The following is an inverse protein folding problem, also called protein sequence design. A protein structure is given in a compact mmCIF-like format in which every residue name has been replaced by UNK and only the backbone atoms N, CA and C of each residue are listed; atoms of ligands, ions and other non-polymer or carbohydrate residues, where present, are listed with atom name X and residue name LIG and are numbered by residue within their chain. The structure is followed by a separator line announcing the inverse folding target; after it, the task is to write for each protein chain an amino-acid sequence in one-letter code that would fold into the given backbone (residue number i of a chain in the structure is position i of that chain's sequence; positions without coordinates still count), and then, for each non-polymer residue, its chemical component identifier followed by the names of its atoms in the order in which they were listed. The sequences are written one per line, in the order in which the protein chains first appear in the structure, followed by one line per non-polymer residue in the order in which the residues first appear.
data_IF_958387597136
#
_entry.id   IF_958387597136
#
_cell.length_a   1.000
_cell.length_b   1.000
_cell.length_c   1.000
_cell.angle_alpha   90.00
_cell.angle_beta   90.00
_cell.angle_gamma   90.00
#
_symmetry.space_group_name_H-M   'P 1'
#
loop_
_entity.id
_entity.type
_entity.pdbx_description
1 polymer ?
#
# COMPACT_ATOMS: atom_id res chain seq x y z
N UNK A 1 1.85 11.94 -7.18
CA UNK A 1 0.09 12.39 -7.73
C UNK A 1 0.31 14.23 -7.79
N UNK A 2 -0.21 15.01 -8.46
CA UNK A 2 -0.04 16.22 -9.06
C UNK A 2 -1.05 16.40 -7.63
N UNK A 3 -0.96 17.88 -7.33
CA UNK A 3 -1.63 18.86 -6.64
C UNK A 3 -3.33 18.89 -6.96
N UNK A 4 -3.81 18.72 -7.91
CA UNK A 4 -5.32 18.87 -8.80
C UNK A 4 -6.23 17.24 -8.43
N UNK A 5 -5.19 16.11 -8.30
CA UNK A 5 -5.41 14.93 -7.70
C UNK A 5 -5.71 14.85 -6.16
N UNK A 6 -5.31 15.80 -5.55
CA UNK A 6 -4.95 15.82 -4.04
C UNK A 6 -6.54 16.70 -3.82
N UNK A 7 -6.81 17.40 -4.32
CA UNK A 7 -7.80 18.54 -3.88
C UNK A 7 -9.10 18.07 -4.53
N UNK A 8 -8.77 17.29 -5.58
CA UNK A 8 -10.45 16.59 -5.80
C UNK A 8 -10.77 15.32 -4.47
N UNK A 9 -9.61 14.89 -4.35
CA UNK A 9 -9.94 13.28 -3.43
C UNK A 9 -10.49 14.01 -2.09
N UNK A 10 -9.35 14.86 -1.53
CA UNK A 10 -9.45 16.29 0.03
C UNK A 10 -11.08 16.78 -0.41
N UNK A 11 -11.10 17.23 -1.29
CA UNK A 11 -12.69 17.58 -1.61
C UNK A 11 -13.99 16.65 -1.14
N UNK A 12 -13.65 15.34 -1.73
CA UNK A 12 -14.69 14.64 -1.61
C UNK A 12 -14.80 14.07 -0.06
N UNK A 13 -13.57 13.95 0.48
CA UNK A 13 -13.58 13.45 1.91
C UNK A 13 -14.23 14.45 2.70
N UNK A 14 -14.32 15.67 2.43
CA UNK A 14 -14.74 16.80 3.53
C UNK A 14 -16.59 16.93 3.23
N UNK A 15 -17.21 16.75 1.96
CA UNK A 15 -18.03 16.39 1.45
C UNK A 15 -19.05 15.08 1.98
N UNK A 16 -18.21 13.93 2.41
CA UNK A 16 -18.94 12.76 3.15
C UNK A 16 -18.20 13.09 4.85
N UNK A 17 -17.24 13.72 5.23
CA UNK A 17 -17.33 14.31 6.75
C UNK A 17 -15.97 13.44 7.20
N UNK A 18 -15.32 12.90 6.68
CA UNK A 18 -14.45 12.35 7.26
C UNK A 18 -13.22 13.09 7.95
N UNK A 19 -13.12 14.52 6.92
CA UNK A 19 -11.84 15.42 7.42
C UNK A 19 -12.48 16.97 7.03
N UNK A 20 -12.28 17.65 8.51
CA UNK A 20 -12.43 19.31 7.91
C UNK A 20 -11.79 19.76 7.02
N UNK A 21 -12.65 21.05 6.64
CA UNK A 21 -11.84 21.81 5.69
C UNK A 21 -10.61 22.39 6.29
N UNK A 22 -10.52 22.61 7.76
CA UNK A 22 -9.00 22.84 8.21
C UNK A 22 -7.97 21.82 8.20
N UNK A 23 -8.68 20.25 8.30
CA UNK A 23 -7.79 19.72 8.26
C UNK A 23 -6.93 19.27 6.74
N UNK A 24 -8.08 19.24 5.74
CA UNK A 24 -7.83 19.73 4.61
C UNK A 24 -6.82 20.48 4.28
N UNK A 25 -6.55 22.02 4.75
CA UNK A 25 -5.43 23.11 4.52
C UNK A 25 -4.17 22.66 4.97
N UNK A 26 -4.38 21.49 6.19
CA UNK A 26 -2.95 20.87 6.74
C UNK A 26 -2.13 19.67 6.15
N UNK A 27 -1.46 20.18 5.16
CA UNK A 27 -0.34 19.13 4.25
C UNK A 27 0.18 18.31 4.92
N UNK A 28 0.73 18.05 6.39
CA UNK A 28 1.00 17.02 6.76
C UNK A 28 -0.14 15.70 7.12
N UNK A 29 -1.60 16.54 7.92
CA UNK A 29 -2.39 15.53 7.73
C UNK A 29 -3.21 14.99 6.91
N UNK A 30 -3.55 15.52 5.58
CA UNK A 30 -3.73 14.84 4.34
C UNK A 30 -2.73 14.28 4.15
N UNK A 31 -1.77 14.18 3.86
CA UNK A 31 -0.32 13.05 3.36
C UNK A 31 -0.45 11.95 4.55
N UNK A 32 -0.65 12.11 5.64
CA UNK A 32 -0.73 11.11 6.46
C UNK A 32 -2.18 10.17 5.77
N UNK A 33 -3.00 10.83 6.14
CA UNK A 33 -4.85 10.35 5.90
C UNK A 33 -4.36 9.43 4.18
N UNK A 34 -4.31 10.08 3.59
CA UNK A 34 -4.17 9.48 1.75
C UNK A 34 -2.92 8.52 2.21
N UNK A 35 -1.97 8.19 2.60
CA UNK A 35 -0.99 7.30 3.25
C UNK A 35 -1.93 6.21 3.83
N UNK A 36 -2.57 6.46 4.74
CA UNK A 36 -3.35 5.76 5.63
C UNK A 36 -4.70 5.01 4.66
N UNK A 37 -4.95 5.76 4.19
CA UNK A 37 -6.14 5.34 3.00
C UNK A 37 -5.68 5.03 2.24
N UNK A 38 -4.79 5.08 1.06
CA UNK A 38 -3.85 3.83 0.43
C UNK A 38 -3.92 2.67 0.70
N UNK A 39 -2.83 2.68 2.26
CA UNK A 39 -2.61 1.37 3.08
C UNK A 39 -3.86 0.42 3.07
N UNK A 40 -4.94 1.23 3.50
CA UNK A 40 -6.63 0.62 4.35
C UNK A 40 -7.20 -0.23 2.82
N UNK A 41 -7.01 0.41 1.31
CA UNK A 41 -7.14 0.03 0.62
C UNK A 41 -6.50 -1.23 -0.29
N UNK A 42 -5.09 -1.20 0.03
CA UNK A 42 -4.25 -2.36 0.12
C UNK A 42 -4.64 -3.46 1.01
N UNK A 43 -4.95 -3.34 2.05
CA UNK A 43 -5.02 -4.56 2.84
C UNK A 43 -6.52 -5.03 2.91
N UNK A 44 -7.19 -4.59 2.06
CA UNK A 44 -8.85 -4.58 1.67
C UNK A 44 -8.38 -5.52 0.15
N UNK A 45 -7.93 -5.36 -0.37
CA UNK A 45 -7.44 -6.14 -1.63
C UNK A 45 -6.61 -7.78 -1.55
N UNK A 46 -5.79 -7.48 -0.47
CA UNK A 46 -5.13 -8.93 0.15
C UNK A 46 -6.20 -9.11 1.05
N UNK A 47 -6.94 -9.07 1.85
CA UNK A 47 -7.95 -9.40 2.29
C UNK A 47 -9.24 -10.19 1.58
N UNK A 48 -9.23 -9.83 0.02
CA UNK A 48 -9.99 -10.42 -0.78
C UNK A 48 -9.10 -11.82 -1.77
N UNK A 49 -8.08 -11.15 -1.81
CA UNK A 49 -7.35 -12.15 -2.67
C UNK A 49 -6.75 -13.67 -2.13
N UNK A 50 -6.82 -13.73 -0.55
CA UNK A 50 -6.72 -14.99 0.51
C UNK A 50 -8.03 -15.41 0.92
N UNK A 51 -9.21 -15.06 0.38
CA UNK A 51 -10.30 -15.27 0.88
C UNK A 51 -11.32 -14.81 1.88
N UNK A 52 -10.25 -13.70 2.81
CA UNK A 52 -11.34 -14.07 4.24
C UNK A 52 -12.09 -12.45 4.23
N UNK A 53 -12.02 -11.69 2.84
CA UNK A 53 -13.40 -10.87 2.89
C UNK A 53 -13.76 -10.97 1.68
N UNK A 54 -15.45 -10.29 1.38
CA UNK A 54 -15.94 -10.67 0.24
C UNK A 54 -15.85 -9.56 -0.28
N UNK A 55 -16.27 -8.96 -1.83
CA UNK A 55 -15.95 -7.59 -2.20
C UNK A 55 -16.97 -6.53 -1.56
N UNK A 56 -18.01 -6.97 -1.08
CA UNK A 56 -18.86 -5.90 -0.20
C UNK A 56 -18.63 -5.60 0.95
N UNK A 57 -17.92 -6.97 1.68
CA UNK A 57 -16.80 -6.77 3.54
C UNK A 57 -16.32 -5.69 3.16
N UNK A 58 -14.92 -5.81 1.82
CA UNK A 58 -14.14 -4.69 1.55
C UNK A 58 -14.48 -3.68 1.42
N UNK A 59 -16.07 -4.09 0.83
CA UNK A 59 -16.34 -2.14 -0.03
C UNK A 59 -17.10 -1.67 1.48
N UNK A 60 -17.32 -2.48 2.67
CA UNK A 60 -18.09 -1.82 3.46
C UNK A 60 -16.64 -1.15 4.39
N UNK A 61 -15.89 -2.09 4.32
CA UNK A 61 -14.34 -1.46 5.06
C UNK A 61 -13.40 -0.43 4.39
N UNK A 62 -13.85 -0.40 2.70
CA UNK A 62 -13.00 0.27 1.97
C UNK A 62 -14.14 1.97 1.92
N UNK A 63 -15.26 1.97 2.33
CA UNK A 63 -15.54 2.86 2.17
C UNK A 63 -16.16 3.41 3.16
N UNK A 64 -16.11 2.98 4.26
CA UNK A 64 -16.36 3.13 6.36
C UNK A 64 -14.44 3.38 6.31
N UNK A 65 -13.59 4.33 5.29
CA UNK A 65 -12.16 4.31 5.86
C UNK A 65 -12.69 5.82 6.32
N UNK A 66 -12.92 6.38 8.01
CA UNK A 66 -11.48 5.83 8.82
C UNK A 66 -11.46 4.91 9.48
N UNK A 67 -12.27 3.30 8.71
CA UNK A 67 -12.00 2.17 9.88
C UNK A 67 -13.41 1.89 10.42
N UNK A 68 -13.98 0.83 11.04
CA UNK A 68 -15.11 0.82 11.85
C UNK A 68 -14.57 1.56 13.14
N UNK A 69 -15.60 2.52 13.16
CA UNK A 69 -15.25 3.46 14.24
C UNK A 69 -14.32 3.62 15.25
N UNK A 70 -13.06 4.25 14.82
CA UNK A 70 -12.03 4.10 16.17
C UNK A 70 -10.98 3.00 15.62
N UNK A 71 -10.55 2.51 14.98
CA UNK A 71 -9.65 1.23 14.43
C UNK A 71 -8.01 1.98 14.31
N UNK A 72 -7.27 1.63 15.46
CA UNK A 72 -5.54 2.53 14.85
C UNK A 72 -5.68 1.19 13.26
N UNK A 73 -4.19 1.77 12.90
CA UNK A 73 -3.61 1.56 11.66
C UNK A 73 -2.80 0.53 12.33
N UNK A 74 -2.33 0.13 13.48
CA UNK A 74 -1.93 -1.46 14.35
C UNK A 74 -2.45 -2.33 14.26
N UNK A 75 -4.16 -2.03 13.92
CA UNK A 75 -4.94 -3.01 14.12
C UNK A 75 -5.19 -3.72 12.69
N UNK A 76 -4.87 -3.19 11.45
CA UNK A 76 -4.57 -3.31 10.13
C UNK A 76 -2.86 -3.56 9.95
N UNK A 77 -2.28 -3.37 9.94
CA UNK A 77 -1.21 -3.97 10.25
C UNK A 77 -1.10 -5.35 11.00
N UNK A 78 -1.47 -5.25 11.96
CA UNK A 78 -1.48 -6.95 12.92
C UNK A 78 -2.01 -7.92 12.01
N UNK A 79 -3.40 -7.60 11.62
CA UNK A 79 -4.38 -8.38 10.37
C UNK A 79 -3.38 -8.64 9.39
N UNK A 80 -2.80 -7.53 8.54
CA UNK A 80 -2.05 -7.69 7.74
C UNK A 80 -0.46 -9.08 7.58
N UNK A 81 -0.08 -8.79 8.83
CA UNK A 81 1.50 -9.64 9.38
C UNK A 81 0.98 -10.88 9.46
N UNK A 82 -0.89 -11.36 10.33
CA UNK A 82 -1.04 -12.72 10.30
C UNK A 82 -1.42 -13.07 8.97
N UNK A 83 -1.66 -12.67 7.47
CA UNK A 83 -2.22 -13.00 6.46
C UNK A 83 -1.15 -13.16 5.41
N UNK A 84 0.17 -12.59 5.81
CA UNK A 84 1.44 -12.87 4.92
C UNK A 84 2.47 -13.63 6.04
N UNK A 85 1.84 -14.41 6.25
CA UNK A 85 2.33 -15.74 7.24
C UNK A 85 3.16 -15.54 8.61
N UNK A 86 2.77 -14.39 8.88
CA UNK A 86 3.28 -13.73 10.72
C UNK A 86 4.47 -12.63 9.60
N UNK A 87 5.11 -12.18 8.81
CA UNK A 87 6.17 -11.70 8.64
C UNK A 87 5.84 -10.22 8.72
N UNK A 88 6.07 -9.72 9.73
CA UNK A 88 6.19 -8.06 9.92
C UNK A 88 7.19 -7.39 9.09
N UNK A 89 8.18 -8.01 8.77
CA UNK A 89 8.87 -7.23 7.36
C UNK A 89 8.37 -7.26 6.50
N UNK A 90 7.61 -8.34 6.03
CA UNK A 90 7.10 -8.28 4.84
C UNK A 90 5.96 -7.45 4.76
N UNK A 91 5.32 -7.27 5.53
CA UNK A 91 4.27 -6.03 5.85
C UNK A 91 4.33 -5.03 5.98
N UNK A 92 5.48 -4.75 6.87
CA UNK A 92 6.02 -3.15 6.67
C UNK A 92 6.32 -3.14 5.63
N UNK A 93 7.28 -3.49 4.58
CA UNK A 93 7.59 -3.40 3.43
C UNK A 93 6.88 -3.41 2.30
N UNK A 94 5.51 -3.86 2.31
CA UNK A 94 4.68 -3.63 1.59
C UNK A 94 4.03 -2.33 1.63
N UNK A 95 3.69 -2.03 3.06
CA UNK A 95 3.13 -0.94 3.30
C UNK A 95 3.80 0.62 3.09
N UNK A 96 4.79 0.25 3.00
CA UNK A 96 6.32 1.11 2.96
C UNK A 96 5.99 1.41 0.97
N UNK A 97 5.65 0.77 0.08
CA UNK A 97 6.00 0.79 -1.30
C UNK A 97 5.28 0.17 -2.09
N UNK A 98 3.63 -0.08 -1.56
CA UNK A 98 2.53 -0.21 -2.14
C UNK A 98 2.53 0.70 -3.61
N UNK A 99 2.27 2.26 -2.97
CA UNK A 99 1.53 3.22 -3.79
C UNK A 99 2.58 3.23 -4.72
N UNK A 100 3.94 3.08 -4.69
CA UNK A 100 5.02 3.41 -5.10
C UNK A 100 6.03 2.31 -6.25
N UNK A 101 5.09 1.14 -6.02
CA UNK A 101 5.66 -0.39 -6.62
C UNK A 101 6.35 -0.05 -8.07
N UNK A 102 6.79 0.75 -8.75
CA UNK A 102 7.05 0.81 -9.70
C UNK A 102 8.15 2.30 -10.05
N UNK A 103 8.88 2.51 -8.77
CA UNK A 103 9.89 3.43 -8.57
C UNK A 103 11.22 2.56 -7.46
N UNK A 104 12.06 3.26 -8.13
CA UNK A 104 12.97 3.10 -7.58
C UNK A 104 13.06 2.92 -5.64
N UNK A 105 13.43 2.12 -5.08
CA UNK A 105 13.38 2.62 -3.61
C UNK A 105 14.50 3.33 -3.42
N UNK A 106 13.94 4.96 -2.70
CA UNK A 106 14.75 5.78 -2.67
C UNK A 106 15.62 5.24 -1.64
N UNK A 107 17.23 5.39 -1.55
CA UNK A 107 17.85 5.56 -1.01
C UNK A 107 18.54 3.54 -0.83
N UNK A 108 18.19 3.27 -1.97
CA UNK A 108 18.88 1.84 -2.20
C UNK A 108 20.05 2.18 -2.90
N UNK A 109 21.11 1.57 -3.29
CA UNK A 109 22.49 1.67 -4.20
C UNK A 109 22.12 1.61 -5.32
N UNK A 110 21.28 0.96 -5.63
CA UNK A 110 21.40 -0.49 -7.18
C UNK A 110 19.85 0.22 -7.63
N UNK A 111 19.25 1.35 -7.36
CA UNK A 111 17.89 1.90 -7.87
C UNK A 111 17.12 0.80 -7.70
N UNK A 112 16.77 -0.25 -7.11
CA UNK A 112 16.15 -1.67 -6.72
C UNK A 112 14.76 -1.22 -6.89
N UNK A 113 13.94 -1.72 -7.85
CA UNK A 113 12.62 -1.76 -7.63
C UNK A 113 12.03 -2.32 -6.18
N UNK A 114 10.66 -2.11 -5.67
CA UNK A 114 10.57 -2.97 -4.89
C UNK A 114 10.05 -4.47 -4.75
N UNK A 115 10.00 -4.83 -6.21
CA UNK A 115 9.35 -6.28 -6.93
C UNK A 115 10.67 -6.98 -6.88
N UNK A 116 12.36 -6.05 -7.00
CA UNK A 116 14.04 -6.49 -6.49
C UNK A 116 14.12 -6.84 -5.22
N UNK A 117 13.88 -6.19 -4.42
CA UNK A 117 13.92 -6.42 -2.91
C UNK A 117 12.95 -7.71 -2.44
N UNK A 118 11.39 -7.72 -2.95
CA UNK A 118 10.68 -8.71 -2.58
C UNK A 118 11.31 -10.16 -2.94
N UNK A 119 11.46 -10.00 -4.31
CA UNK A 119 11.82 -11.48 -4.75
C UNK A 119 13.33 -11.91 -4.38
N UNK A 120 14.60 -11.04 -3.65
CA UNK A 120 15.74 -11.40 -2.86
C UNK A 120 15.76 -12.22 -1.91
N UNK A 121 14.16 -10.96 -1.19
CA UNK A 121 13.93 -11.64 0.45
C UNK A 121 13.20 -13.13 0.22
N UNK A 122 12.62 -14.02 -0.99
CA UNK A 122 11.97 -14.37 -1.25
C UNK A 122 10.16 -14.46 -0.70
N UNK A 123 9.71 -13.27 -0.33
CA UNK A 123 8.44 -12.91 -0.16
C UNK A 123 7.12 -13.00 -0.82
N UNK A 124 7.01 -14.17 -1.14
CA UNK A 124 5.92 -14.66 -2.16
C UNK A 124 4.87 -13.66 -2.63
N UNK A 125 4.48 -13.82 -1.23
CA UNK A 125 2.89 -12.53 -0.59
C UNK A 125 2.85 -11.65 -1.70
N UNK A 126 4.49 -10.82 -1.24
CA UNK A 126 4.50 -9.59 -1.65
C UNK A 126 5.02 -9.13 -3.15
N UNK A 127 5.49 -9.97 -3.21
CA UNK A 127 5.78 -10.13 -5.16
C UNK A 127 4.47 -10.27 -5.67
N UNK A 128 3.37 -11.52 -5.37
CA UNK A 128 2.15 -11.62 -5.74
C UNK A 128 0.89 -10.51 -5.80
N UNK A 129 1.51 -9.38 -4.85
CA UNK A 129 0.82 -8.59 -4.48
C UNK A 129 1.36 -6.91 -5.10
N UNK A 130 2.49 -7.21 -5.53
CA UNK A 130 3.01 -6.10 -6.25
C UNK A 130 2.74 -6.54 -7.88
N UNK A 131 2.53 -7.39 -8.19
CA UNK A 131 1.93 -7.96 -9.13
C UNK A 131 0.82 -8.10 -9.82
N UNK A 132 -0.34 -8.04 -9.22
CA UNK A 132 -1.97 -7.93 -8.86
C UNK A 132 -1.69 -6.32 -8.94
N UNK A 133 -1.38 -4.97 -8.49
CA UNK A 133 -1.07 -3.97 -8.40
C UNK A 133 -0.36 -3.60 -9.67
N UNK A 134 -0.08 -4.45 -10.76
CA UNK A 134 0.66 -4.17 -11.70
C UNK A 134 1.85 -3.29 -11.97
N UNK A 135 2.86 -4.25 -10.88
CA UNK A 135 4.39 -3.70 -11.01
C UNK A 135 4.92 -4.50 -12.23
N UNK A 136 6.31 -3.48 -12.63
CA UNK A 136 6.79 -4.49 -13.83
C UNK A 136 8.02 -5.13 -13.60
N UNK A 137 7.49 -6.62 -13.99
CA UNK A 137 8.34 -8.19 -13.81
C UNK A 137 9.78 -7.52 -14.52
N UNK A 138 9.44 -7.00 -15.43
CA UNK A 138 10.31 -6.33 -16.49
C UNK A 138 11.63 -5.41 -15.74
N UNK A 139 11.53 -4.56 -14.49
CA UNK A 139 12.09 -3.88 -14.80
C UNK A 139 13.37 -4.05 -14.41
N UNK A 140 14.40 -3.37 -14.92
CA UNK A 140 16.36 -3.38 -14.71
C UNK A 140 16.17 -2.05 -13.10
N UNK A 141 17.34 -3.10 -12.52
CA UNK A 141 18.18 -2.27 -11.51
C UNK A 141 19.17 -1.78 -12.08
N UNK A 142 19.82 -0.54 -11.72
CA UNK A 142 21.21 -0.35 -11.85
C UNK A 142 22.92 -1.12 -12.56
N UNK A 143 22.09 -2.45 -12.39
CA UNK A 143 23.13 -3.69 -12.48
C UNK A 143 22.26 -4.11 -13.86
N UNK A 144 21.15 -3.63 -14.38
CA UNK A 144 20.43 -4.42 -15.56
C UNK A 144 19.76 -5.60 -15.14
N UNK A 145 19.59 -5.90 -14.14
CA UNK A 145 19.34 -6.97 -13.30
C UNK A 145 17.61 -7.08 -13.32
N UNK A 146 17.19 -7.83 -13.16
CA UNK A 146 15.84 -7.62 -13.31
C UNK A 146 15.14 -8.48 -12.03
N UNK A 147 13.97 -8.54 -11.20
CA UNK A 147 13.58 -9.15 -9.88
C UNK A 147 13.50 -10.72 -10.38
N UNK A 148 13.37 -10.93 -11.31
CA UNK A 148 13.68 -12.61 -11.59
C UNK A 148 15.28 -13.12 -11.13
N UNK A 149 16.59 -12.06 -11.68
CA UNK A 149 17.51 -12.34 -11.42
C UNK A 149 18.00 -12.42 -9.98
N UNK A 150 17.62 -11.63 -9.10
CA UNK A 150 17.50 -11.77 -7.81
C UNK A 150 16.65 -12.31 -7.20
N UNK A 151 15.95 -13.23 -7.56
CA UNK A 151 15.14 -14.22 -6.58
C UNK A 151 16.08 -15.22 -6.24
N UNK A 152 16.03 -15.64 -4.94
CA UNK A 152 16.92 -16.52 -4.30
C UNK A 152 16.13 -18.20 -4.42
#
# INVERSE_FOLDING_TARGET
MTNATYNRFGERAIRRGFITSQQLSDSLYIQNFLKDYGIGKMIGVVMQEKGYLTPLQIQEIVYEIGGPAGHPIKYYLDVLIKTLGGSAKEAGFLTEHWTRCNEPVKGDKDDSYPMHLAAMNGWKDAVALFLSKGADVNAKDNDGKTPLHLAA
#
